data_IF_886075139452
#
_entry.id   IF_886075139452
#
_cell.length_a   1.000
_cell.length_b   1.000
_cell.length_c   1.000
_cell.angle_alpha   90.00
_cell.angle_beta   90.00
_cell.angle_gamma   90.00
#
_symmetry.space_group_name_H-M   'P 1'
#
loop_
_entity.id
_entity.type
_entity.pdbx_description
1 polymer ?
#
# COMPACT_ATOMS: atom_id res chain seq x y z
N UNK A 1 -0.38 -34.95 -9.55
CA UNK A 1 -1.36 -34.24 -8.93
C UNK A 1 -0.56 -33.48 -7.87
N UNK A 2 -0.69 -31.66 -7.93
CA UNK A 2 -0.21 -31.46 -6.86
C UNK A 2 -1.52 -31.63 -5.33
N UNK A 3 -1.32 -32.13 -4.38
CA UNK A 3 -2.16 -32.65 -3.66
C UNK A 3 -2.83 -31.37 -2.99
N UNK A 4 -4.42 -30.81 -2.51
CA UNK A 4 -4.90 -30.02 -1.96
C UNK A 4 -4.01 -29.44 -0.83
N UNK A 5 -3.53 -30.03 0.29
CA UNK A 5 -2.79 -29.90 1.26
C UNK A 5 -1.54 -28.35 0.88
N UNK A 6 -1.08 -29.22 -0.35
CA UNK A 6 -0.19 -28.63 -0.73
C UNK A 6 -0.50 -27.30 -1.51
N UNK A 7 -1.23 -27.23 -2.34
CA UNK A 7 -2.32 -25.92 -2.79
C UNK A 7 -2.65 -25.50 -1.87
N UNK A 8 -3.18 -25.57 -0.78
CA UNK A 8 -3.51 -24.26 0.34
C UNK A 8 -2.54 -24.14 0.74
N UNK A 9 -1.40 -24.59 1.02
CA UNK A 9 -0.18 -24.23 1.49
C UNK A 9 0.55 -23.10 0.78
N UNK A 10 0.34 -23.52 -0.68
CA UNK A 10 0.83 -22.21 -1.41
C UNK A 10 0.26 -20.75 -1.33
N UNK A 11 -1.01 -21.48 -1.46
CA UNK A 11 -2.18 -20.22 -1.24
C UNK A 11 -2.28 -19.13 -0.30
N UNK A 12 -1.50 -19.63 0.86
CA UNK A 12 -1.55 -19.11 2.20
C UNK A 12 0.30 -18.24 1.72
N UNK A 13 1.31 -18.75 1.50
CA UNK A 13 2.17 -18.52 1.05
C UNK A 13 2.09 -17.26 -0.01
N UNK A 14 1.53 -17.45 -0.65
CA UNK A 14 1.36 -16.54 -2.10
C UNK A 14 0.51 -15.12 -1.26
N UNK A 15 -0.46 -15.61 -0.76
CA UNK A 15 -1.46 -14.71 -0.31
C UNK A 15 -0.44 -13.62 0.83
N UNK A 16 0.00 -14.07 1.55
CA UNK A 16 0.84 -13.26 2.88
C UNK A 16 1.88 -12.43 2.02
N UNK A 17 2.51 -13.39 0.84
CA UNK A 17 3.49 -12.77 0.14
C UNK A 17 3.15 -11.08 -0.66
N UNK A 18 1.93 -11.60 -1.23
CA UNK A 18 1.18 -10.24 -1.65
C UNK A 18 0.67 -9.42 -0.47
N UNK A 19 0.27 -9.38 0.54
CA UNK A 19 -0.30 -8.70 1.19
C UNK A 19 0.76 -7.59 1.94
N UNK A 20 2.44 -8.37 2.44
CA UNK A 20 3.57 -7.90 2.25
C UNK A 20 3.84 -6.68 1.03
N UNK A 21 3.90 -7.71 -0.23
CA UNK A 21 4.37 -6.52 -1.61
C UNK A 21 3.48 -5.11 -1.43
N UNK A 22 2.09 -5.63 -1.07
CA UNK A 22 0.85 -4.48 -1.17
C UNK A 22 1.51 -3.12 -0.15
N UNK A 23 1.92 -3.56 0.96
CA UNK A 23 2.27 -2.70 1.91
C UNK A 23 3.03 -2.00 1.89
N UNK A 24 4.50 -2.34 1.06
CA UNK A 24 5.91 -2.15 0.52
C UNK A 24 5.32 -0.73 -0.53
N UNK A 25 4.75 -1.48 -1.57
CA UNK A 25 4.32 -0.60 -2.48
C UNK A 25 3.82 0.85 -2.20
N UNK A 26 2.71 0.87 -1.11
CA UNK A 26 2.20 2.15 -0.74
C UNK A 26 3.20 2.80 0.22
N UNK A 27 4.23 2.16 0.94
CA UNK A 27 4.91 2.62 1.57
C UNK A 27 6.12 3.38 0.91
N UNK A 28 6.53 2.58 0.00
CA UNK A 28 7.31 3.26 -1.03
C UNK A 28 7.02 4.62 -1.84
N UNK A 29 5.04 4.52 -2.32
CA UNK A 29 4.49 5.57 -3.42
C UNK A 29 4.74 6.97 -2.09
N UNK A 30 4.20 6.79 -1.26
CA UNK A 30 3.89 8.12 0.06
C UNK A 30 5.38 8.34 -0.01
N UNK A 31 6.38 7.73 0.40
CA UNK A 31 8.09 8.27 0.92
C UNK A 31 8.41 8.84 -0.37
N UNK A 32 8.07 8.45 -1.59
CA UNK A 32 8.88 8.73 -2.96
C UNK A 32 8.77 10.54 -2.73
N UNK A 33 10.00 11.02 -3.93
CA UNK A 33 10.12 12.68 -3.98
C UNK A 33 9.29 12.88 -4.87
N UNK A 34 8.73 12.59 -5.96
CA UNK A 34 7.54 12.04 -6.62
C UNK A 34 6.19 12.55 -6.01
N UNK A 35 5.95 12.16 -5.18
CA UNK A 35 4.59 12.00 -3.92
C UNK A 35 5.02 13.47 -3.54
N UNK A 36 6.12 13.71 -3.12
CA UNK A 36 6.70 14.98 -1.87
C UNK A 36 6.02 16.31 -2.79
N UNK A 37 6.35 16.58 -3.81
CA UNK A 37 6.20 17.67 -4.92
C UNK A 37 5.12 17.83 -5.32
N UNK A 38 3.83 16.48 -5.02
CA UNK A 38 2.57 17.01 -5.36
C UNK A 38 1.78 17.16 -3.94
N UNK A 39 2.26 17.16 -2.72
CA UNK A 39 1.82 17.42 -1.53
C UNK A 39 1.71 19.21 -1.67
N UNK A 40 1.75 20.10 -2.50
CA UNK A 40 1.87 21.33 -2.14
C UNK A 40 0.04 21.39 -1.92
N UNK A 41 -0.10 22.25 -0.20
CA UNK A 41 -0.45 21.85 1.05
C UNK A 41 -2.47 21.88 0.47
N UNK A 42 -3.03 21.14 0.86
CA UNK A 42 -4.50 21.22 1.24
C UNK A 42 -4.40 21.61 2.60
N UNK A 43 -3.86 22.75 2.45
CA UNK A 43 -5.12 24.04 3.69
C UNK A 43 -5.16 25.11 3.11
N UNK A 44 -6.65 24.60 2.42
CA UNK A 44 -7.98 25.56 1.89
C UNK A 44 -8.61 24.40 1.90
N UNK A 45 -9.90 24.99 2.91
CA UNK A 45 -10.56 26.58 3.71
C UNK A 45 -11.31 26.41 5.18
N UNK A 46 -10.32 25.44 6.07
CA UNK A 46 -11.05 25.77 7.44
C UNK A 46 -9.98 26.92 8.10
N UNK A 47 -10.23 28.12 7.70
CA UNK A 47 -10.23 29.09 8.90
C UNK A 47 -10.36 30.78 8.00
N UNK A 48 -11.70 31.14 8.00
CA UNK A 48 -12.50 32.63 7.95
C UNK A 48 -13.56 32.26 8.90
N UNK A 49 -13.59 32.69 10.11
CA UNK A 49 -13.13 34.03 10.85
C UNK A 49 -14.11 34.90 10.84
N UNK A 50 -15.03 34.92 11.71
CA UNK A 50 -15.93 36.15 12.17
C UNK A 50 -17.27 36.11 12.22
#
# INVERSE_FOLDING_TARGET
MITDNQLYSLAIFLGSAAMLLIVLYHFLEVNSEDHKMEEKPRVAGAKVKA
#
